data_IF_363299314106
#
_entry.id   IF_363299314106
#
_cell.length_a   1.000
_cell.length_b   1.000
_cell.length_c   1.000
_cell.angle_alpha   90.00
_cell.angle_beta   90.00
_cell.angle_gamma   90.00
#
_symmetry.space_group_name_H-M   'P 1'
#
loop_
_entity.id
_entity.type
_entity.pdbx_description
1 polymer ?
#
# COMPACT_ATOMS: atom_id res chain seq x y z
N UNK A 1 72.86 -0.61 -25.61
CA UNK A 1 73.27 -1.83 -24.97
C UNK A 1 71.98 -1.88 -24.27
N UNK A 2 70.89 -2.84 -25.37
CA UNK A 2 69.64 -3.16 -25.33
C UNK A 2 69.23 -4.62 -24.28
N UNK A 3 68.45 -3.75 -22.98
CA UNK A 3 68.43 -5.49 -22.19
C UNK A 3 67.28 -5.56 -21.71
N UNK A 4 66.83 -6.69 -22.69
CA UNK A 4 65.49 -7.75 -22.48
C UNK A 4 65.29 -7.99 -20.78
N UNK A 5 64.43 -7.43 -19.37
CA UNK A 5 64.42 -8.38 -18.70
C UNK A 5 62.47 -8.48 -18.50
N UNK A 6 62.63 -10.04 -19.01
CA UNK A 6 60.97 -10.64 -18.81
C UNK A 6 60.93 -11.63 -17.99
N UNK A 7 60.32 -10.88 -16.33
CA UNK A 7 59.76 -11.86 -15.78
C UNK A 7 58.33 -11.25 -15.52
N UNK A 8 57.39 -12.11 -15.57
CA UNK A 8 56.47 -13.40 -14.68
C UNK A 8 55.47 -12.70 -13.72
N UNK A 9 54.23 -12.68 -14.95
CA UNK A 9 52.69 -12.93 -14.03
C UNK A 9 52.73 -13.33 -12.78
N UNK A 10 52.11 -13.11 -11.70
CA UNK A 10 51.57 -13.85 -11.07
C UNK A 10 50.68 -12.83 -9.95
N UNK A 11 49.26 -12.86 -9.51
CA UNK A 11 48.58 -12.51 -8.19
C UNK A 11 48.36 -10.66 -8.27
N UNK A 12 47.33 -10.59 -9.15
CA UNK A 12 46.43 -9.14 -8.64
C UNK A 12 45.01 -9.41 -8.90
N UNK A 13 44.98 -10.72 -8.35
CA UNK A 13 43.74 -11.19 -8.48
C UNK A 13 43.38 -11.21 -6.49
N UNK A 14 42.01 -10.76 -6.05
CA UNK A 14 41.63 -10.61 -4.65
C UNK A 14 41.79 -8.70 -4.07
N UNK A 15 41.25 -8.11 -4.63
CA UNK A 15 40.69 -6.90 -4.29
C UNK A 15 39.67 -6.13 -4.93
N UNK A 16 38.53 -7.14 -5.78
CA UNK A 16 37.33 -7.11 -5.95
C UNK A 16 36.18 -7.36 -5.61
N UNK A 17 36.79 -8.60 -4.55
CA UNK A 17 35.24 -8.72 -3.77
C UNK A 17 35.17 -7.54 -2.49
N UNK A 18 33.69 -7.70 -2.56
CA UNK A 18 33.32 -6.80 -1.48
C UNK A 18 33.23 -5.40 -2.15
N UNK A 19 32.41 -4.88 -3.11
CA UNK A 19 31.12 -3.56 -3.14
C UNK A 19 30.05 -4.12 -4.18
N UNK A 20 29.43 -5.25 -3.81
CA UNK A 20 28.06 -5.72 -3.77
C UNK A 20 27.44 -4.98 -2.63
N UNK A 21 26.65 -3.43 -2.60
CA UNK A 21 26.06 -3.25 -1.93
C UNK A 21 24.57 -3.87 -2.02
N UNK A 22 24.40 -4.45 -0.72
CA UNK A 22 23.15 -4.95 -0.60
C UNK A 22 22.56 -4.04 -1.32
N UNK A 23 21.84 -4.62 -2.47
CA UNK A 23 20.10 -3.75 -3.46
C UNK A 23 19.21 -5.03 -3.16
N UNK A 24 18.74 -4.89 -1.45
CA UNK A 24 18.12 -5.73 -0.82
C UNK A 24 16.97 -5.19 -2.00
N UNK A 25 16.74 -5.79 -3.25
CA UNK A 25 15.38 -5.64 -4.06
C UNK A 25 14.61 -5.85 -2.43
N UNK A 26 13.39 -4.90 -2.57
CA UNK A 26 12.74 -4.51 -1.48
C UNK A 26 11.13 -5.67 -2.43
N UNK A 27 11.52 -6.44 -2.98
CA UNK A 27 10.18 -6.93 -2.95
C UNK A 27 8.51 -6.75 -2.31
N UNK A 28 7.97 -6.02 -3.12
CA UNK A 28 6.46 -5.67 -2.37
C UNK A 28 5.81 -7.31 -2.92
N UNK A 29 5.24 -7.40 -2.02
CA UNK A 29 3.86 -8.27 -1.81
C UNK A 29 2.46 -7.43 -1.95
N UNK A 30 2.20 -7.47 -2.94
CA UNK A 30 0.63 -7.27 -3.13
C UNK A 30 -0.52 -7.91 -2.29
N UNK A 31 -1.30 -7.45 -1.12
CA UNK A 31 -1.94 -8.40 -0.58
C UNK A 31 -3.78 -8.52 -0.92
N UNK A 32 -3.58 -7.20 -1.12
CA UNK A 32 -4.93 -6.58 -1.74
C UNK A 32 -5.16 -5.65 -2.77
N UNK A 33 -6.17 -5.49 -3.65
CA UNK A 33 -6.36 -4.29 -4.37
C UNK A 33 -7.91 -4.24 -4.12
N UNK A 34 -8.26 -2.93 -3.85
CA UNK A 34 -9.58 -2.53 -3.76
C UNK A 34 -10.22 -1.42 -4.92
N UNK A 35 -10.96 -1.93 -5.94
CA UNK A 35 -11.36 -1.27 -6.86
C UNK A 35 -12.36 0.01 -6.71
N UNK A 36 -11.96 1.12 -6.99
CA UNK A 36 -13.09 2.12 -6.39
C UNK A 36 -13.88 2.27 -7.87
N UNK A 37 -15.30 1.98 -7.39
CA UNK A 37 -16.43 2.37 -7.87
C UNK A 37 -17.14 3.57 -8.23
N UNK A 38 -16.69 4.52 -6.68
CA UNK A 38 -17.59 5.34 -6.33
C UNK A 38 -16.43 6.59 -5.65
N UNK A 39 -16.85 7.59 -5.29
CA UNK A 39 -16.30 8.10 -4.12
C UNK A 39 -16.82 9.79 -3.99
N UNK A 40 -16.28 10.25 -3.21
CA UNK A 40 -16.30 12.04 -2.70
C UNK A 40 -15.33 12.50 -2.09
N UNK A 41 -15.16 13.54 -2.37
CA UNK A 41 -13.95 14.32 -1.34
C UNK A 41 -15.12 15.83 -0.71
N UNK A 42 -14.94 15.76 0.28
CA UNK A 42 -15.86 16.54 1.08
C UNK A 42 -17.16 16.70 0.28
N UNK A 43 -17.81 15.40 0.76
CA UNK A 43 -19.38 15.48 0.17
C UNK A 43 -19.43 16.11 -0.86
N UNK A 44 -18.62 16.16 -1.87
CA UNK A 44 -18.75 16.63 -3.22
C UNK A 44 -18.42 14.79 -3.99
N UNK A 45 -19.06 14.71 -5.75
CA UNK A 45 -19.19 13.42 -5.75
C UNK A 45 -17.69 13.51 -6.65
N UNK A 46 -16.45 12.90 -6.71
CA UNK A 46 -15.51 12.85 -8.00
C UNK A 46 -15.25 11.50 -8.63
N UNK A 47 -16.64 10.44 -8.42
CA UNK A 47 -16.52 9.47 -9.44
C UNK A 47 -16.21 9.79 -10.71
N UNK A 48 -16.96 10.63 -11.15
CA UNK A 48 -15.85 10.85 -12.71
C UNK A 48 -14.84 10.69 -12.84
N UNK A 49 -14.04 11.85 -12.04
CA UNK A 49 -12.51 11.66 -11.98
C UNK A 49 -11.61 10.67 -11.59
N UNK A 50 -12.25 9.97 -10.84
CA UNK A 50 -11.84 8.35 -10.16
C UNK A 50 -11.73 7.46 -10.96
N UNK A 51 -13.00 7.08 -11.79
CA UNK A 51 -13.02 6.05 -12.99
C UNK A 51 -12.10 6.49 -13.98
N UNK A 52 -12.27 7.81 -14.54
CA UNK A 52 -10.89 8.38 -15.63
C UNK A 52 -9.91 7.86 -15.39
N UNK A 53 -9.50 8.08 -14.11
CA UNK A 53 -7.91 7.74 -13.55
C UNK A 53 -7.79 6.38 -13.28
N UNK A 54 -8.59 5.40 -13.56
CA UNK A 54 -8.61 4.27 -13.25
C UNK A 54 -8.00 3.91 -12.10
N UNK A 55 -8.47 4.89 -10.94
CA UNK A 55 -7.83 4.69 -9.72
C UNK A 55 -8.14 3.70 -8.69
N UNK A 56 -7.51 3.21 -8.26
CA UNK A 56 -7.33 1.83 -6.98
C UNK A 56 -6.85 2.08 -5.64
N UNK A 57 -6.99 1.20 -4.85
CA UNK A 57 -6.14 1.49 -3.64
C UNK A 57 -5.81 -0.06 -3.43
N UNK A 58 -4.64 -0.33 -2.47
CA UNK A 58 -3.77 -1.79 -2.88
C UNK A 58 -3.03 -1.11 -1.09
N UNK A 59 -3.24 -2.47 -0.25
CA UNK A 59 -2.81 -2.92 0.92
C UNK A 59 -1.39 -4.02 0.30
N UNK A 60 0.17 -3.81 0.66
CA UNK A 60 0.94 -4.78 0.61
C UNK A 60 2.09 -4.44 1.73
N UNK A 61 2.84 -5.50 1.37
CA UNK A 61 4.13 -5.68 2.45
C UNK A 61 5.39 -5.69 1.79
N UNK A 62 6.53 -5.10 2.55
CA UNK A 62 7.89 -6.32 1.89
C UNK A 62 7.66 -7.21 2.66
N UNK A 63 8.20 -8.03 1.13
CA UNK A 63 8.77 -9.90 1.65
C UNK A 63 9.82 -10.02 3.00
N UNK A 64 9.31 -10.51 4.10
CA UNK A 64 9.76 -10.78 4.81
C UNK A 64 9.78 -10.02 5.88
N UNK A 65 9.23 -8.85 5.61
CA UNK A 65 8.57 -7.91 6.68
C UNK A 65 6.93 -7.97 7.46
N UNK A 66 6.91 -7.46 8.60
CA UNK A 66 5.17 -7.58 8.74
C UNK A 66 4.86 -6.08 8.92
N UNK A 67 5.44 -5.08 7.88
CA UNK A 67 5.06 -3.76 7.71
C UNK A 67 3.94 -3.88 7.27
N UNK A 68 2.86 -3.40 6.64
CA UNK A 68 1.89 -3.21 6.23
C UNK A 68 1.79 -1.82 5.77
N UNK A 69 1.93 -1.73 4.44
CA UNK A 69 1.43 -0.03 3.70
C UNK A 69 0.61 0.23 2.52
N UNK A 70 0.05 1.25 2.24
CA UNK A 70 -1.20 1.11 1.44
C UNK A 70 -0.88 2.16 0.38
N UNK A 71 -1.25 2.03 -0.22
CA UNK A 71 -1.28 2.78 -1.77
C UNK A 71 -2.38 3.60 -2.41
N UNK A 72 -3.17 4.95 -2.94
CA UNK A 72 -3.78 4.87 -3.65
C UNK A 72 -3.35 5.39 -5.07
N UNK A 73 -3.55 4.73 -5.72
CA UNK A 73 -2.74 5.04 -7.04
C UNK A 73 -3.80 5.29 -8.24
N UNK A 74 -3.34 6.59 -9.04
CA UNK A 74 -4.52 7.14 -10.17
C UNK A 74 -3.27 6.56 -11.10
N UNK A 75 -3.98 5.45 -12.06
CA UNK A 75 -3.24 4.51 -12.82
C UNK A 75 -2.90 5.26 -14.14
N UNK A 76 -3.95 6.28 -14.40
CA UNK A 76 -4.05 6.53 -16.12
C UNK A 76 -2.80 7.72 -16.15
N UNK A 77 -2.46 8.61 -15.03
CA UNK A 77 -1.53 9.44 -14.39
C UNK A 77 -0.32 9.05 -14.09
N UNK A 78 -0.25 7.78 -13.90
CA UNK A 78 1.07 6.83 -13.05
C UNK A 78 1.55 7.97 -11.78
N UNK A 79 0.39 8.34 -10.95
CA UNK A 79 0.44 9.28 -9.50
C UNK A 79 0.13 8.36 -8.29
N UNK A 80 0.66 8.26 -7.09
CA UNK A 80 -0.04 7.72 -6.17
C UNK A 80 0.48 8.72 -5.08
N UNK A 81 -0.27 8.32 -3.92
CA UNK A 81 -0.04 8.58 -2.43
C UNK A 81 0.18 7.24 -1.83
N UNK A 82 1.38 6.91 -1.16
CA UNK A 82 1.85 5.92 -0.51
C UNK A 82 2.02 5.72 0.93
N UNK A 83 2.40 4.96 1.32
CA UNK A 83 3.30 4.77 2.71
C UNK A 83 2.96 3.89 4.04
N UNK A 84 3.28 3.72 4.94
CA UNK A 84 3.39 3.32 6.24
C UNK A 84 1.77 3.19 6.83
N UNK A 85 0.82 2.02 6.99
CA UNK A 85 0.35 1.44 8.09
C UNK A 85 0.64 1.16 9.45
N UNK A 86 -0.31 1.81 10.56
CA UNK A 86 0.14 1.49 11.69
C UNK A 86 -0.77 2.14 12.61
N UNK A 87 -0.13 1.72 13.79
CA UNK A 87 -1.41 1.54 15.15
C UNK A 87 -2.90 0.83 14.48
N UNK A 88 -3.25 -0.11 13.80
CA UNK A 88 -4.39 -0.70 13.37
C UNK A 88 -5.24 -1.38 14.58
N UNK A 89 -6.77 -1.21 14.42
CA UNK A 89 -7.35 -1.94 15.31
C UNK A 89 -8.63 -2.28 14.55
N UNK A 90 -9.04 -3.54 15.23
CA UNK A 90 -10.17 -4.20 14.10
C UNK A 90 -11.59 -4.50 15.12
N UNK A 91 -12.31 -4.36 14.58
CA UNK A 91 -13.80 -4.69 15.29
C UNK A 91 -14.66 -5.54 13.86
N UNK A 92 -14.93 -6.84 14.32
CA UNK A 92 -15.76 -7.80 13.64
C UNK A 92 -17.47 -7.85 14.33
N UNK A 93 -17.80 -7.17 13.22
CA UNK A 93 -19.39 -7.50 13.22
C UNK A 93 -20.13 -8.33 12.72
N UNK A 94 -20.92 -9.43 13.44
CA UNK A 94 -21.38 -10.78 13.40
C UNK A 94 -22.51 -10.19 12.36
N UNK A 95 -22.75 -11.26 11.50
CA UNK A 95 -24.34 -11.03 10.51
C UNK A 95 -25.88 -11.30 11.50
N UNK A 96 -26.49 -10.64 11.00
CA UNK A 96 -27.84 -10.70 11.20
C UNK A 96 -29.08 -10.43 10.52
N UNK A 97 -29.81 -10.54 10.42
CA UNK A 97 -31.55 -10.58 9.66
C UNK A 97 -31.43 -9.20 8.82
N UNK A 98 -30.53 -8.41 9.51
CA UNK A 98 -30.81 -6.70 8.62
C UNK A 98 -28.97 -5.98 8.17
N UNK A 99 -28.15 -7.36 8.73
CA UNK A 99 -26.93 -6.67 7.83
C UNK A 99 -26.08 -8.14 7.89
N UNK A 100 -25.87 -7.83 6.89
CA UNK A 100 -24.02 -8.36 6.36
C UNK A 100 -23.18 -8.80 7.43
N UNK A 101 -22.22 -9.71 7.41
CA UNK A 101 -21.22 -9.66 7.89
C UNK A 101 -20.28 -8.59 7.29
N UNK A 102 -19.64 -8.35 8.39
CA UNK A 102 -17.88 -7.11 8.48
C UNK A 102 -17.12 -7.22 9.61
N UNK A 103 -16.04 -6.63 8.71
CA UNK A 103 -15.02 -5.94 9.35
C UNK A 103 -14.82 -4.81 9.10
N UNK A 104 -14.59 -4.05 10.38
CA UNK A 104 -13.90 -2.80 10.40
C UNK A 104 -12.78 -2.16 11.17
N UNK A 105 -11.79 -1.57 10.24
CA UNK A 105 -10.48 -1.46 10.79
C UNK A 105 -10.35 -0.06 10.81
N UNK A 106 -9.63 0.49 11.75
CA UNK A 106 -9.63 1.73 11.84
C UNK A 106 -7.69 1.35 12.00
N UNK A 107 -7.10 2.59 11.38
CA UNK A 107 -5.66 2.73 11.52
C UNK A 107 -5.18 4.21 11.09
N UNK A 108 -4.00 4.09 11.01
CA UNK A 108 -3.00 5.51 10.43
C UNK A 108 -2.10 4.76 9.67
N UNK A 109 -2.57 6.33 8.86
CA UNK A 109 -1.96 6.15 7.46
C UNK A 109 -0.65 7.04 7.57
N UNK A 110 0.83 6.86 7.47
CA UNK A 110 1.31 7.46 7.03
C UNK A 110 2.23 7.90 5.26
N UNK A 111 1.57 8.48 4.93
CA UNK A 111 1.38 8.85 3.36
C UNK A 111 2.81 10.28 2.86
N UNK A 112 2.86 9.21 1.48
CA UNK A 112 3.47 10.59 0.71
C UNK A 112 3.36 10.76 -0.55
N UNK A 113 3.08 11.39 -1.41
CA UNK A 113 2.62 11.95 -2.62
C UNK A 113 3.69 12.09 -4.16
N UNK A 114 3.40 11.50 -4.94
CA UNK A 114 4.33 11.67 -5.99
C UNK A 114 3.94 12.80 -7.15
N UNK A 115 3.04 13.51 -6.79
CA UNK A 115 2.46 14.45 -7.47
C UNK A 115 2.53 15.91 -6.97
N UNK A 116 2.84 16.23 -5.88
CA UNK A 116 2.69 17.65 -5.16
C UNK A 116 3.84 17.73 -4.20
N UNK A 117 4.41 16.45 -3.80
CA UNK A 117 5.42 16.00 -2.43
C UNK A 117 5.09 16.12 -1.20
N UNK A 118 3.75 16.54 -1.17
CA UNK A 118 3.22 16.32 0.35
C UNK A 118 3.33 14.58 0.67
N UNK A 119 3.26 15.32 1.86
CA UNK A 119 3.56 14.24 3.28
C UNK A 119 2.61 14.30 4.40
N UNK A 120 2.05 13.40 5.18
CA UNK A 120 1.72 13.39 6.03
C UNK A 120 0.83 11.73 6.51
N UNK A 121 -0.02 12.29 7.84
CA UNK A 121 -0.66 11.12 8.31
C UNK A 121 -1.99 11.40 8.16
N UNK A 122 -2.28 10.59 7.53
CA UNK A 122 -4.54 10.37 8.09
C UNK A 122 -5.02 9.47 8.41
N UNK A 123 -5.88 9.72 9.42
CA UNK A 123 -6.77 8.64 9.99
C UNK A 123 -7.63 7.87 8.80
N UNK A 124 -7.70 6.48 8.84
CA UNK A 124 -8.11 5.94 7.61
C UNK A 124 -9.41 4.74 8.34
N UNK A 125 -10.77 5.13 8.07
CA UNK A 125 -11.72 4.09 8.24
C UNK A 125 -11.84 3.46 6.84
N UNK A 126 -11.80 1.70 7.49
CA UNK A 126 -12.05 0.43 6.44
C UNK A 126 -13.02 -0.36 6.63
N UNK A 127 -14.11 -0.21 6.05
CA UNK A 127 -15.85 -1.49 6.35
C UNK A 127 -14.55 -2.31 5.30
N UNK A 128 -15.46 -3.66 5.33
CA UNK A 128 -15.07 -4.61 4.33
C UNK A 128 -16.78 -5.31 4.80
N UNK A 129 -17.76 -5.48 4.18
CA UNK A 129 -19.01 -6.32 3.95
C UNK A 129 -18.67 -7.46 3.44
N UNK A 130 -19.15 -8.37 3.97
CA UNK A 130 -18.72 -9.83 3.01
C UNK A 130 -20.44 -9.93 2.30
N UNK A 131 -20.81 -10.25 1.44
CA UNK A 131 -21.92 -10.41 0.63
C UNK A 131 -21.45 -11.39 -0.65
N UNK A 132 -22.35 -12.18 -0.43
CA UNK A 132 -22.27 -13.18 -1.75
C UNK A 132 -21.84 -12.97 -2.97
N UNK A 133 -21.77 -11.87 -3.62
CA UNK A 133 -20.94 -11.39 -4.69
C UNK A 133 -19.94 -10.81 -5.04
N UNK A 134 -19.45 -11.12 -3.33
CA UNK A 134 -18.01 -10.53 -3.17
C UNK A 134 -17.81 -9.30 -2.01
N UNK A 135 -16.44 -9.30 -1.47
CA UNK A 135 -16.63 -8.10 -0.58
C UNK A 135 -16.44 -6.89 -1.21
N UNK A 136 -17.64 -5.63 -0.69
CA UNK A 136 -17.42 -4.39 -0.75
C UNK A 136 -16.74 -3.74 0.48
N UNK A 137 -16.49 -2.81 -0.23
CA UNK A 137 -15.82 -2.00 0.93
C UNK A 137 -16.21 -0.30 1.31
N UNK A 138 -15.88 0.04 1.87
CA UNK A 138 -15.77 1.69 1.82
C UNK A 138 -14.50 2.03 3.03
N UNK A 139 -13.54 3.14 2.19
CA UNK A 139 -12.76 3.67 2.98
C UNK A 139 -12.96 5.14 2.91
N UNK A 140 -12.98 5.58 4.20
CA UNK A 140 -12.76 7.08 4.85
C UNK A 140 -11.23 7.06 5.17
N UNK A 141 -10.65 8.26 4.36
CA UNK A 141 -9.41 8.99 4.41
C UNK A 141 -9.90 10.17 4.79
N UNK A 142 -9.08 10.69 6.25
CA UNK A 142 -8.76 12.22 6.90
C UNK A 142 -7.79 12.70 7.11
N UNK A 143 -6.95 12.96 6.29
CA UNK A 143 -5.52 14.04 6.38
C UNK A 143 -6.03 14.90 7.68
N UNK A 144 -4.08 15.71 7.93
CA UNK A 144 -4.43 16.38 8.89
C UNK A 144 -5.18 17.89 8.71
N UNK A 145 -5.37 18.25 7.34
CA UNK A 145 -6.20 19.59 6.69
C UNK A 145 -7.66 19.18 7.07
N UNK A 146 -8.24 18.25 7.44
CA UNK A 146 -9.45 17.48 7.98
C UNK A 146 -10.33 17.46 6.36
N UNK A 147 -9.82 17.59 5.36
CA UNK A 147 -10.89 16.93 4.04
C UNK A 147 -10.51 15.41 4.28
N UNK A 148 -12.26 15.26 3.63
CA UNK A 148 -12.89 14.08 3.99
C UNK A 148 -12.72 13.43 2.50
N UNK A 149 -11.56 12.28 2.33
CA UNK A 149 -11.86 11.25 1.05
C UNK A 149 -13.13 9.99 1.34
N UNK A 150 -13.67 9.71 0.67
CA UNK A 150 -14.51 8.50 0.87
C UNK A 150 -14.65 7.72 -0.23
N UNK A 151 -14.15 6.50 -0.30
CA UNK A 151 -13.85 5.48 -1.31
C UNK A 151 -14.70 4.27 -1.45
N UNK A 152 -15.36 3.78 -2.64
CA UNK A 152 -16.49 2.65 -1.99
C UNK A 152 -16.31 1.49 -3.18
N UNK A 153 -16.15 0.41 -3.15
CA UNK A 153 -16.34 -0.54 -4.59
C UNK A 153 -16.04 -1.89 -3.96
N UNK A 154 -15.29 -2.67 -4.43
CA UNK A 154 -14.91 -3.86 -4.64
C UNK A 154 -13.93 -4.55 -4.56
N UNK A 155 -13.29 -5.39 -3.12
CA UNK A 155 -12.32 -5.74 -3.14
C UNK A 155 -12.24 -6.76 -4.34
N UNK A 156 -10.93 -7.13 -4.61
CA UNK A 156 -9.73 -8.06 -5.77
C UNK A 156 -9.04 -8.77 -4.67
N UNK A 157 -8.74 -9.96 -4.74
CA UNK A 157 -8.01 -11.02 -3.89
C UNK A 157 -8.36 -11.13 -2.66
N UNK A 158 -7.71 -12.06 -1.65
CA UNK A 158 -8.21 -12.37 -0.52
C UNK A 158 -7.01 -12.06 0.51
N UNK A 159 -7.75 -11.09 1.42
CA UNK A 159 -6.56 -10.28 2.67
C UNK A 159 -7.59 -10.87 3.97
N UNK A 160 -6.89 -11.57 4.64
CA UNK A 160 -7.14 -11.48 6.38
C UNK A 160 -5.72 -10.88 6.79
N UNK A 161 -6.65 -9.76 7.42
CA UNK A 161 -5.85 -8.59 8.26
C UNK A 161 -5.50 -9.53 9.68
N UNK A 162 -6.50 -10.15 9.90
CA UNK A 162 -6.22 -10.53 11.45
C UNK A 162 -4.65 -11.48 11.70
N UNK A 163 -4.06 -11.58 11.08
CA UNK A 163 -2.90 -12.13 11.12
C UNK A 163 -1.91 -10.90 11.72
N UNK A 164 -2.37 -9.62 11.09
CA UNK A 164 -1.23 -8.62 11.70
C UNK A 164 -2.04 -7.52 13.03
N UNK A 165 -2.96 -8.28 13.42
CA UNK A 165 -3.84 -7.42 14.62
C UNK A 165 -2.54 -7.50 15.75
N UNK A 166 -2.01 -6.86 16.75
CA UNK A 166 -1.60 -6.85 17.30
C UNK A 166 -2.35 -6.76 19.03
N UNK A 167 -2.57 -8.15 18.79
CA UNK A 167 -2.76 -8.39 20.55
C UNK A 167 -1.46 -8.12 21.27
N UNK A 168 -1.46 -6.89 22.28
CA UNK A 168 -0.20 -7.03 23.05
C UNK A 168 -0.94 -8.19 24.14
#
# INVERSE_FOLDING_TARGET
>A
MKFYITILLVTCAIFFSKLQAQQKDLSQEMLVKFQISDGTFNGVDITPTLIEQNAYLVIYQTIGSKTLYMANFWNKNNTQSYGKIYAMEKEHIVASDENYEADLFHFQWSYSNTYDTKKGTAKVELLKVYKPQGVYFKMTIIPEDLDVLVYRGFMEGSLDLTIYDRKN
#
